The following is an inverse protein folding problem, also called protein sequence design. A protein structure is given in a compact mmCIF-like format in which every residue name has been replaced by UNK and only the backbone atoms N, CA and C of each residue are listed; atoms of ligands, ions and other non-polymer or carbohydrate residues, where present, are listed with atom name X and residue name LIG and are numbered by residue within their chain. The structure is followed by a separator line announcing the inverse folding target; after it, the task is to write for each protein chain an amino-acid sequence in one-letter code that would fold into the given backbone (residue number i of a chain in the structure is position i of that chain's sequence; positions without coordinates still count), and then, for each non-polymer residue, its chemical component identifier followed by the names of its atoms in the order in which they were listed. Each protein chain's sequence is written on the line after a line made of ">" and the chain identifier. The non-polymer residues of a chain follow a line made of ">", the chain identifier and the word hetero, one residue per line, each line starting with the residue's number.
data_IF_258928966917
#
_entry.id   IF_258928966917
#
_cell.length_a   1.000
_cell.length_b   1.000
_cell.length_c   1.000
_cell.angle_alpha   90.00
_cell.angle_beta   90.00
_cell.angle_gamma   90.00
#
_symmetry.space_group_name_H-M   'P 1'
#
loop_
_entity.id
_entity.type
_entity.pdbx_description
1 polymer ?
#
# COMPACT_ATOMS: atom_id res chain seq x y z
N UNK A 1 122.43 40.45 -10.35
CA UNK A 1 121.99 39.77 -10.93
C UNK A 1 120.43 39.48 -10.31
N UNK A 2 119.70 39.12 -11.79
CA UNK A 2 118.33 38.83 -11.15
C UNK A 2 117.96 37.76 -10.18
N UNK A 3 116.75 37.52 -10.19
CA UNK A 3 115.52 37.00 -10.54
C UNK A 3 114.07 37.83 -10.19
N UNK A 4 113.65 38.34 -11.48
CA UNK A 4 112.27 38.75 -11.70
C UNK A 4 111.37 37.34 -12.46
N UNK A 5 110.67 36.81 -11.31
CA UNK A 5 110.27 35.54 -11.22
C UNK A 5 108.74 36.09 -12.26
N UNK A 6 108.56 35.50 -13.37
CA UNK A 6 107.90 36.05 -14.44
C UNK A 6 106.35 35.11 -13.86
N UNK A 7 105.57 35.68 -13.91
CA UNK A 7 104.12 35.30 -13.45
C UNK A 7 103.37 34.84 -14.23
N UNK A 8 103.89 34.62 -15.60
CA UNK A 8 102.96 35.07 -16.70
C UNK A 8 103.01 33.26 -17.26
N UNK A 9 103.90 32.44 -16.74
CA UNK A 9 103.98 31.09 -17.64
C UNK A 9 103.64 30.27 -16.43
N UNK A 10 102.43 30.43 -15.46
CA UNK A 10 102.05 29.82 -14.58
C UNK A 10 100.21 29.48 -14.61
N UNK A 11 99.80 30.52 -15.15
CA UNK A 11 98.78 30.85 -15.68
C UNK A 11 97.73 30.03 -17.20
N UNK A 12 98.36 29.64 -17.85
CA UNK A 12 97.70 29.27 -19.11
C UNK A 12 97.54 27.73 -19.70
N UNK A 13 97.88 26.83 -18.38
CA UNK A 13 97.52 25.22 -19.19
C UNK A 13 96.12 24.90 -18.48
N UNK A 14 96.62 24.88 -17.44
CA UNK A 14 95.36 23.66 -16.21
C UNK A 14 94.72 24.73 -15.99
N UNK A 15 94.43 26.18 -16.20
CA UNK A 15 93.18 27.73 -16.13
C UNK A 15 91.95 26.98 -17.05
N UNK A 16 92.58 26.30 -18.10
CA UNK A 16 91.73 26.90 -19.66
C UNK A 16 91.29 25.28 -19.19
N UNK A 17 91.63 24.27 -18.60
CA UNK A 17 91.15 22.79 -18.20
C UNK A 17 90.03 22.96 -16.89
N UNK A 18 90.07 23.67 -16.16
CA UNK A 18 89.18 23.79 -14.93
C UNK A 18 87.86 24.62 -15.38
N UNK A 19 88.63 25.41 -16.24
CA UNK A 19 87.14 26.35 -16.98
C UNK A 19 86.19 25.38 -17.83
N UNK A 20 86.70 25.03 -18.36
CA UNK A 20 85.63 23.67 -19.30
C UNK A 20 85.45 22.79 -18.58
N UNK A 21 85.54 22.51 -17.69
CA UNK A 21 84.64 21.40 -16.70
C UNK A 21 83.74 22.01 -15.99
N UNK A 22 84.47 23.58 -15.33
CA UNK A 22 83.04 24.36 -14.62
C UNK A 22 82.17 24.37 -15.41
N UNK A 23 82.20 25.21 -17.39
CA UNK A 23 81.03 25.49 -18.01
C UNK A 23 80.20 24.34 -17.83
N UNK A 24 80.93 23.03 -18.46
CA UNK A 24 80.62 21.96 -18.84
C UNK A 24 79.31 21.19 -17.88
N UNK A 25 79.95 21.56 -16.45
CA UNK A 25 78.71 21.10 -15.49
C UNK A 25 77.57 22.42 -15.23
N UNK A 26 77.91 23.24 -15.44
CA UNK A 26 77.15 24.90 -15.43
C UNK A 26 75.94 24.15 -16.65
N UNK A 27 76.12 24.18 -18.14
CA UNK A 27 75.42 23.38 -18.76
C UNK A 27 74.47 22.16 -18.76
N UNK A 28 75.17 21.14 -18.07
CA UNK A 28 74.53 19.78 -17.39
C UNK A 28 73.49 20.12 -16.34
N UNK A 29 74.04 21.56 -14.97
CA UNK A 29 72.18 22.14 -14.63
C UNK A 29 71.61 22.98 -15.01
N UNK A 30 72.26 23.56 -16.17
CA UNK A 30 71.36 24.43 -17.07
C UNK A 30 70.15 23.51 -17.52
N UNK A 31 70.57 22.24 -18.39
CA UNK A 31 69.85 21.55 -19.30
C UNK A 31 69.01 20.52 -18.15
N UNK A 32 69.73 19.70 -17.17
CA UNK A 32 68.69 19.61 -15.68
C UNK A 32 67.54 20.38 -15.34
N UNK A 33 67.82 21.67 -15.29
CA UNK A 33 66.80 22.77 -15.13
C UNK A 33 65.92 22.80 -16.01
N UNK A 34 66.06 22.76 -17.26
CA UNK A 34 64.94 22.49 -18.77
C UNK A 34 64.46 21.28 -18.30
N UNK A 35 64.97 20.35 -17.81
CA UNK A 35 64.12 19.04 -18.15
C UNK A 35 63.02 19.16 -16.88
N UNK A 36 64.08 19.17 -15.66
CA UNK A 36 62.86 19.31 -14.71
C UNK A 36 61.40 20.48 -15.01
N UNK A 37 61.97 21.64 -15.19
CA UNK A 37 60.48 22.54 -15.69
C UNK A 37 59.89 21.86 -16.87
N UNK A 38 60.01 21.12 -17.82
CA UNK A 38 59.31 20.39 -18.68
C UNK A 38 58.57 19.64 -17.96
N UNK A 39 59.28 18.45 -17.00
CA UNK A 39 58.45 17.23 -16.33
C UNK A 39 57.41 18.22 -15.50
N UNK A 40 57.17 19.41 -15.00
CA UNK A 40 56.70 19.71 -14.17
C UNK A 40 55.44 20.65 -14.59
N UNK A 41 55.94 21.06 -15.57
CA UNK A 41 54.37 21.54 -16.76
C UNK A 41 53.30 20.63 -17.06
N UNK A 42 54.29 19.16 -17.23
CA UNK A 42 53.60 17.90 -17.96
C UNK A 42 52.75 17.13 -16.82
N UNK A 43 53.13 17.32 -15.04
CA UNK A 43 53.09 16.98 -14.10
C UNK A 43 51.33 18.08 -14.31
N UNK A 44 51.84 19.23 -13.93
CA UNK A 44 50.83 20.00 -14.09
C UNK A 44 49.47 20.30 -14.95
N UNK A 45 49.64 19.56 -16.35
CA UNK A 45 48.86 18.96 -17.73
C UNK A 45 48.14 17.91 -16.78
N UNK A 46 48.92 17.41 -16.81
CA UNK A 46 48.26 15.65 -16.55
C UNK A 46 46.87 15.89 -14.98
N UNK A 47 47.81 16.55 -14.56
CA UNK A 47 46.94 17.44 -12.95
C UNK A 47 45.32 17.62 -13.44
N UNK A 48 45.59 18.76 -14.38
CA UNK A 48 44.49 19.36 -14.69
C UNK A 48 43.69 18.72 -15.57
N UNK A 49 44.19 17.53 -16.45
CA UNK A 49 43.58 16.63 -17.02
C UNK A 49 42.57 15.29 -16.12
N UNK A 50 43.04 15.22 -15.06
CA UNK A 50 42.77 14.22 -14.38
C UNK A 50 41.39 15.06 -13.41
N UNK A 51 41.66 16.42 -13.28
CA UNK A 51 40.49 17.49 -12.58
C UNK A 51 39.58 16.94 -13.48
N UNK A 52 39.55 17.51 -15.07
CA UNK A 52 38.49 17.93 -15.93
C UNK A 52 37.92 16.42 -15.99
N UNK A 53 38.84 15.22 -16.37
CA UNK A 53 37.77 13.84 -16.36
C UNK A 53 37.15 13.46 -15.26
N UNK A 54 37.57 13.58 -13.54
CA UNK A 54 37.09 13.74 -12.65
C UNK A 54 35.59 14.31 -12.88
N UNK A 55 35.31 15.72 -13.24
CA UNK A 55 34.46 16.06 -13.10
C UNK A 55 33.33 15.89 -14.55
N UNK A 56 34.12 15.66 -15.79
CA UNK A 56 33.28 14.75 -16.60
C UNK A 56 32.11 13.34 -15.72
N UNK A 57 32.83 13.02 -14.89
CA UNK A 57 32.78 11.38 -14.71
C UNK A 57 31.16 11.79 -13.64
N UNK A 58 31.80 12.55 -12.80
CA UNK A 58 30.79 12.90 -11.88
C UNK A 58 29.58 13.53 -13.03
N UNK A 59 29.28 14.19 -13.65
CA UNK A 59 28.42 14.73 -14.48
C UNK A 59 27.78 13.57 -15.02
N UNK A 60 28.10 12.47 -15.43
CA UNK A 60 27.37 11.49 -16.39
C UNK A 60 27.00 10.88 -15.50
N UNK A 61 27.29 10.57 -14.10
CA UNK A 61 26.57 9.71 -13.07
C UNK A 61 25.95 10.50 -12.32
N UNK A 62 25.64 11.78 -12.59
CA UNK A 62 24.60 12.32 -12.27
C UNK A 62 23.55 12.63 -13.18
N UNK A 63 23.77 12.88 -14.21
CA UNK A 63 22.90 12.61 -15.31
C UNK A 63 22.45 10.66 -15.76
N UNK A 64 22.93 9.77 -15.26
CA UNK A 64 22.35 8.59 -14.94
C UNK A 64 21.74 8.38 -13.97
N UNK A 65 21.92 9.01 -13.47
CA UNK A 65 20.78 8.88 -11.26
C UNK A 65 19.98 9.76 -11.88
N UNK A 66 19.51 10.75 -12.80
CA UNK A 66 18.67 11.76 -13.22
C UNK A 66 17.76 10.95 -13.64
N UNK A 67 17.97 9.97 -14.90
CA UNK A 67 17.41 9.08 -15.46
C UNK A 67 16.89 7.88 -14.94
N UNK A 68 17.35 7.23 -13.85
CA UNK A 68 17.09 6.49 -13.31
C UNK A 68 15.71 6.49 -12.43
N UNK A 69 15.88 7.44 -11.82
CA UNK A 69 14.74 8.11 -10.53
C UNK A 69 13.77 8.95 -11.74
N UNK A 70 13.70 9.31 -12.76
CA UNK A 70 13.12 9.64 -13.87
C UNK A 70 12.09 8.28 -14.51
N UNK A 71 12.12 7.22 -14.51
CA UNK A 71 12.16 5.97 -15.00
C UNK A 71 11.43 5.45 -13.75
N UNK A 72 12.13 5.33 -12.58
CA UNK A 72 11.34 5.15 -11.47
C UNK A 72 9.98 5.19 -11.14
N UNK A 73 9.93 6.95 -10.85
CA UNK A 73 8.55 7.34 -11.04
C UNK A 73 7.65 7.34 -12.16
N UNK A 74 8.12 7.28 -13.37
CA UNK A 74 7.37 6.91 -14.54
C UNK A 74 6.08 5.70 -14.26
N UNK A 75 7.01 4.57 -14.03
CA UNK A 75 6.90 3.42 -13.48
C UNK A 75 5.62 3.30 -12.35
N UNK A 76 6.57 3.80 -11.37
CA UNK A 76 5.34 4.16 -10.09
C UNK A 76 4.29 4.57 -10.36
N UNK A 77 3.84 5.80 -11.22
CA UNK A 77 2.99 6.88 -12.01
C UNK A 77 1.83 6.19 -12.57
N UNK A 78 2.41 5.00 -13.67
CA UNK A 78 2.26 4.15 -14.39
C UNK A 78 1.47 2.60 -13.54
N UNK A 79 1.77 2.39 -12.44
CA UNK A 79 1.40 1.59 -11.26
C UNK A 79 -0.15 1.72 -10.75
N UNK A 80 0.19 3.41 -10.58
CA UNK A 80 -0.86 3.84 -9.33
C UNK A 80 -1.87 4.34 -10.74
N UNK A 81 -1.93 4.69 -11.69
CA UNK A 81 -2.87 4.68 -12.82
C UNK A 81 -2.94 3.43 -12.61
N UNK A 82 -3.05 2.19 -13.17
CA UNK A 82 -3.55 0.78 -13.00
C UNK A 82 -4.68 0.38 -11.89
N UNK A 83 -3.70 0.66 -11.12
CA UNK A 83 -4.46 0.52 -9.08
C UNK A 83 -5.33 1.48 -9.44
N UNK A 84 -5.77 2.76 -9.84
CA UNK A 84 -6.77 3.32 -9.47
C UNK A 84 -7.88 2.78 -10.45
N UNK A 85 -7.53 2.28 -12.05
CA UNK A 85 -8.76 1.97 -12.78
C UNK A 85 -9.10 0.75 -12.44
N UNK A 86 -8.38 0.14 -11.76
CA UNK A 86 -8.85 -1.47 -10.72
C UNK A 86 -9.83 -0.94 -9.83
N UNK A 87 -9.78 -0.35 -8.88
CA UNK A 87 -10.31 0.19 -7.79
C UNK A 87 -11.97 1.25 -8.33
N UNK A 88 -11.50 1.87 -9.57
CA UNK A 88 -12.95 2.09 -10.28
C UNK A 88 -13.77 1.18 -10.79
N UNK A 89 -13.50 0.17 -12.03
CA UNK A 89 -13.77 -0.71 -11.91
C UNK A 89 -14.53 -1.90 -10.76
N UNK A 90 -13.95 -2.35 -9.71
CA UNK A 90 -14.11 -3.05 -8.59
C UNK A 90 -15.30 -1.83 -7.61
N UNK A 91 -15.27 -0.79 -7.48
CA UNK A 91 -16.35 0.38 -6.93
C UNK A 91 -17.80 0.31 -7.92
N UNK A 92 -17.66 0.44 -9.06
CA UNK A 92 -18.50 0.04 -9.89
C UNK A 92 -18.95 -1.23 -10.05
N UNK A 93 -18.74 -2.28 -9.61
CA UNK A 93 -18.96 -3.64 -9.35
C UNK A 93 -19.78 -3.44 -8.00
N UNK A 94 -19.40 -3.52 -7.07
CA UNK A 94 -20.14 -3.32 -5.92
C UNK A 94 -21.06 -2.41 -5.90
N UNK A 95 -21.25 -1.10 -6.19
CA UNK A 95 -22.58 -0.35 -6.50
C UNK A 95 -24.10 -1.05 -7.26
N UNK A 96 -23.31 -2.09 -8.42
CA UNK A 96 -24.55 -2.78 -9.10
C UNK A 96 -24.63 -3.86 -8.02
N UNK A 97 -24.00 -4.24 -7.86
CA UNK A 97 -24.19 -5.50 -6.49
C UNK A 97 -24.84 -4.76 -5.40
N UNK A 98 -24.71 -3.81 -4.68
CA UNK A 98 -25.27 -2.79 -3.72
C UNK A 98 -27.19 -3.08 -3.89
N UNK A 99 -27.14 -2.54 -5.88
CA UNK A 99 -28.32 -2.01 -6.14
C UNK A 99 -29.14 -3.31 -6.85
N UNK A 100 -28.72 -4.53 -6.84
CA UNK A 100 -29.09 -5.81 -6.95
C UNK A 100 -29.68 -6.10 -5.35
N UNK A 101 -29.10 -6.40 -4.29
CA UNK A 101 -29.30 -6.68 -2.67
C UNK A 101 -30.49 -5.82 -2.53
N UNK A 102 -30.18 -4.33 -3.02
CA UNK A 102 -31.53 -3.69 -2.45
C UNK A 102 -33.31 -4.13 -3.17
N UNK A 103 -32.66 -4.20 -4.62
CA UNK A 103 -34.02 -4.66 -4.81
C UNK A 103 -34.69 -6.09 -4.65
N UNK A 104 -33.61 -6.99 -4.10
CA UNK A 104 -33.82 -8.23 -3.52
C UNK A 104 -34.27 -8.18 -1.65
N UNK A 105 -33.97 -7.22 -1.14
CA UNK A 105 -34.23 -6.64 0.40
C UNK A 105 -35.80 -6.24 0.06
N UNK A 106 -35.66 -5.25 -0.95
CA UNK A 106 -37.49 -4.98 -1.61
C UNK A 106 -38.39 -5.70 -1.73
N UNK A 107 -38.36 -6.85 -2.58
CA UNK A 107 -38.99 -8.50 -3.05
C UNK A 107 -39.26 -8.78 -1.49
N UNK A 108 -38.20 -9.00 -1.12
CA UNK A 108 -38.44 -9.95 0.38
C UNK A 108 -39.54 -9.32 1.51
N UNK A 109 -39.35 -7.72 1.33
CA UNK A 109 -40.30 -6.90 2.48
C UNK A 109 -41.97 -6.86 1.73
N UNK A 110 -41.60 -6.87 0.19
CA UNK A 110 -43.24 -7.09 -0.23
C UNK A 110 -44.03 -8.56 0.10
N UNK A 111 -42.97 -9.31 -0.06
CA UNK A 111 -43.13 -10.67 0.42
C UNK A 111 -43.65 -10.96 1.69
N UNK A 112 -42.89 -10.30 2.96
CA UNK A 112 -43.43 -10.34 3.96
C UNK A 112 -44.31 -9.34 4.40
N UNK A 113 -44.89 -8.14 4.05
CA UNK A 113 -45.82 -7.75 3.94
C UNK A 113 -47.23 -8.21 3.88
N UNK A 114 -47.20 -8.99 2.90
CA UNK A 114 -48.40 -10.31 2.18
C UNK A 114 -49.06 -10.86 3.58
N UNK A 115 -47.87 -11.78 4.42
CA UNK A 115 -48.33 -12.48 5.60
C UNK A 115 -48.10 -11.51 7.11
N UNK A 116 -47.68 -10.43 7.00
CA UNK A 116 -47.62 -9.51 8.26
C UNK A 116 -49.13 -9.73 9.06
N UNK A 117 -50.46 -9.44 8.43
CA UNK A 117 -51.60 -9.26 8.99
C UNK A 117 -51.81 -10.58 9.86
N UNK A 118 -51.21 -12.32 9.31
CA UNK A 118 -50.90 -12.92 10.12
C UNK A 118 -50.24 -13.31 11.37
N UNK A 119 -49.59 -12.21 11.50
CA UNK A 119 -48.90 -11.71 13.19
C UNK A 119 -49.71 -11.67 14.37
N UNK A 120 -49.53 -12.29 15.08
CA UNK A 120 -50.55 -12.12 16.88
C UNK A 120 -49.86 -10.63 16.65
N UNK A 121 -51.45 -10.08 17.37
CA UNK A 121 -51.85 -8.40 17.43
C UNK A 121 -50.52 -7.73 18.86
N UNK A 122 -50.43 -8.97 19.84
CA UNK A 122 -50.34 -8.91 21.09
C UNK A 122 -48.49 -8.94 20.86
N UNK A 123 -48.14 -9.92 20.57
CA UNK A 123 -46.44 -10.10 20.59
C UNK A 123 -45.83 -9.96 19.55
N UNK A 124 -46.50 -9.99 18.33
CA UNK A 124 -46.13 -9.03 17.14
C UNK A 124 -44.71 -10.48 16.57
N UNK A 125 -44.67 -11.11 17.28
CA UNK A 125 -43.21 -12.15 16.78
C UNK A 125 -43.30 -13.32 15.85
N UNK A 126 -45.09 -14.05 16.89
CA UNK A 126 -45.61 -15.41 15.85
C UNK A 126 -46.70 -15.20 15.73
N UNK A 127 -46.75 -15.83 14.17
CA UNK A 127 -48.11 -15.95 13.72
C UNK A 127 -49.35 -16.52 14.68
N UNK A 128 -50.43 -15.51 14.12
CA UNK A 128 -52.07 -16.30 14.83
C UNK A 128 -52.09 -17.54 14.71
N UNK A 129 -52.28 -18.51 15.47
CA UNK A 129 -52.10 -20.20 16.21
C UNK A 129 -53.52 -19.94 16.73
N UNK A 130 -54.41 -19.33 17.52
CA UNK A 130 -55.36 -19.81 18.01
C UNK A 130 -57.00 -18.68 18.24
N UNK A 131 -57.80 -18.87 18.12
CA UNK A 131 -58.90 -18.33 18.16
C UNK A 131 -59.78 -18.02 18.88
N UNK A 132 -60.55 -17.10 19.77
CA UNK A 132 -61.60 -16.95 20.99
C UNK A 132 -63.01 -17.42 20.11
N UNK A 133 -63.99 -17.51 21.20
CA UNK A 133 -65.50 -17.93 20.43
C UNK A 133 -65.86 -16.72 19.88
N UNK A 134 -65.85 -15.06 20.57
CA UNK A 134 -66.08 -13.90 19.99
C UNK A 134 -65.27 -13.71 18.45
N UNK A 135 -64.35 -14.62 17.89
CA UNK A 135 -64.04 -15.04 16.76
C UNK A 135 -62.73 -13.76 16.45
N UNK A 136 -62.21 -13.22 17.69
CA UNK A 136 -60.53 -12.43 17.68
C UNK A 136 -59.71 -13.67 17.43
N UNK A 137 -58.22 -13.31 16.88
CA UNK A 137 -57.49 -14.07 16.95
C UNK A 137 -55.99 -14.10 17.56
N UNK A 138 -55.23 -14.62 17.84
CA UNK A 138 -53.41 -14.46 18.73
C UNK A 138 -52.74 -15.41 18.29
N UNK A 139 -51.19 -15.07 19.03
CA UNK A 139 -50.49 -16.57 19.51
C UNK A 139 -51.45 -17.09 21.10
N UNK A 140 -51.50 -18.41 20.99
CA UNK A 140 -51.75 -19.14 22.09
C UNK A 140 -51.52 -19.02 23.65
N UNK A 141 -49.57 -18.36 23.07
CA UNK A 141 -49.80 -17.75 24.59
C UNK A 141 -49.50 -16.54 24.66
N UNK A 142 -50.07 -16.12 24.10
CA UNK A 142 -50.29 -14.18 23.92
C UNK A 142 -52.16 -14.65 25.01
N UNK A 143 -52.77 -15.58 24.68
CA UNK A 143 -54.16 -15.82 25.49
C UNK A 143 -54.09 -16.07 26.23
N UNK A 144 -53.50 -17.11 26.57
CA UNK A 144 -53.25 -17.81 28.17
C UNK A 144 -52.61 -17.29 29.03
N UNK A 145 -51.30 -16.09 29.06
CA UNK A 145 -51.21 -15.02 29.76
C UNK A 145 -51.57 -13.48 30.04
N UNK A 146 -52.57 -13.72 28.59
CA UNK A 146 -53.79 -12.53 29.06
C UNK A 146 -55.15 -12.93 30.09
N UNK A 147 -55.41 -14.21 30.28
CA UNK A 147 -56.74 -15.41 30.57
C UNK A 147 -55.88 -15.24 31.93
N UNK A 148 -54.66 -15.30 31.99
CA UNK A 148 -54.07 -15.38 33.80
C UNK A 148 -54.18 -14.37 34.08
N UNK A 149 -54.41 -13.42 33.74
CA UNK A 149 -54.73 -11.86 34.68
C UNK A 149 -55.80 -11.55 34.60
N UNK A 150 -56.84 -12.62 34.55
CA UNK A 150 -58.12 -12.23 34.78
C UNK A 150 -59.11 -11.30 33.84
N UNK A 151 -58.34 -11.43 32.39
CA UNK A 151 -58.68 -10.45 31.47
C UNK A 151 -59.97 -11.46 30.69
N UNK A 152 -60.74 -10.65 30.10
CA UNK A 152 -61.50 -11.32 29.04
C UNK A 152 -60.91 -11.00 27.20
N UNK A 153 -61.13 -11.31 26.47
CA UNK A 153 -60.46 -11.18 25.45
C UNK A 153 -59.96 -9.57 25.22
N UNK A 154 -58.94 -9.79 24.24
CA UNK A 154 -58.02 -8.27 24.71
C UNK A 154 -58.92 -7.67 23.38
N UNK A 155 -59.30 -7.27 22.57
CA UNK A 155 -60.31 -6.48 21.89
C UNK A 155 -61.71 -6.31 22.01
N UNK A 156 -62.77 -6.93 22.44
CA UNK A 156 -64.05 -7.22 22.71
C UNK A 156 -64.68 -6.90 24.20
N UNK A 157 -63.19 -7.36 24.64
CA UNK A 157 -63.57 -7.64 26.79
C UNK A 157 -64.70 -8.96 26.52
N UNK A 158 -65.05 -9.72 25.99
CA UNK A 158 -66.05 -10.91 25.82
C UNK A 158 -65.38 -12.13 26.56
N UNK A 159 -66.00 -12.68 28.10
CA UNK A 159 -65.58 -13.68 28.65
C UNK A 159 -65.17 -14.65 28.10
N UNK A 160 -63.98 -15.58 27.98
CA UNK A 160 -63.80 -17.13 27.71
C UNK A 160 -62.89 -17.45 28.64
N UNK A 161 -62.81 -19.03 28.86
CA UNK A 161 -62.10 -19.54 29.63
C UNK A 161 -61.06 -20.38 28.88
N UNK A 162 -60.14 -21.10 29.50
CA UNK A 162 -58.90 -21.35 29.02
C UNK A 162 -59.22 -22.71 28.07
N UNK A 163 -60.13 -23.45 28.29
CA UNK A 163 -61.00 -24.20 27.47
C UNK A 163 -61.24 -23.91 26.20
N UNK A 164 -61.86 -22.69 25.70
CA UNK A 164 -62.73 -21.67 25.05
C UNK A 164 -61.40 -21.32 23.69
N UNK A 165 -60.14 -21.68 24.38
CA UNK A 165 -59.00 -21.21 23.38
C UNK A 165 -58.77 -22.34 22.07
N UNK A 166 -59.44 -22.41 20.72
CA UNK A 166 -59.05 -23.19 19.73
C UNK A 166 -58.19 -22.70 18.93
N UNK A 167 -57.38 -23.99 18.52
CA UNK A 167 -56.29 -24.08 17.18
C UNK A 167 -56.81 -23.43 15.95
N UNK A 168 -56.09 -22.63 15.22
CA UNK A 168 -56.54 -22.02 13.74
C UNK A 168 -56.07 -23.18 12.57
N UNK A 169 -54.69 -23.73 13.19
CA UNK A 169 -54.56 -24.52 11.68
C UNK A 169 -54.74 -25.69 12.75
N UNK A 170 -55.12 -27.07 11.77
CA UNK A 170 -54.89 -28.53 11.97
C UNK A 170 -53.40 -29.06 11.72
N UNK A 171 -52.37 -28.12 12.07
CA UNK A 171 -50.95 -28.67 11.57
C UNK A 171 -50.00 -29.11 12.58
N UNK A 172 -49.54 -30.55 13.39
CA UNK A 172 -49.15 -30.78 14.29
C UNK A 172 -47.93 -29.50 15.04
N UNK A 173 -48.28 -30.00 16.54
CA UNK A 173 -47.39 -29.83 17.69
C UNK A 173 -46.26 -30.65 17.05
N UNK A 174 -45.17 -29.81 17.31
CA UNK A 174 -43.58 -29.98 17.04
C UNK A 174 -43.38 -31.15 16.01
N UNK A 175 -42.48 -30.08 14.55
CA UNK A 175 -41.23 -30.47 14.07
C UNK A 175 -40.42 -29.39 14.32
N UNK A 176 -39.61 -29.55 14.96
CA UNK A 176 -38.35 -28.48 14.67
C UNK A 176 -37.68 -29.05 13.61
N UNK A 177 -37.75 -27.58 12.39
CA UNK A 177 -37.03 -27.81 11.40
C UNK A 177 -35.70 -27.86 11.42
N UNK A 178 -34.85 -28.75 12.15
CA UNK A 178 -33.35 -28.61 11.88
C UNK A 178 -33.13 -28.69 10.69
N UNK A 179 -32.56 -27.25 10.29
CA UNK A 179 -32.23 -26.98 9.11
C UNK A 179 -30.87 -27.47 8.97
N UNK A 180 -30.28 -28.38 8.26
CA UNK A 180 -28.73 -28.68 8.29
C UNK A 180 -28.04 -27.69 7.64
N UNK A 181 -27.37 -26.89 8.68
CA UNK A 181 -25.93 -26.07 8.81
C UNK A 181 -24.53 -27.19 7.33
N UNK A 182 -25.11 -27.03 6.11
CA UNK A 182 -24.34 -27.26 5.26
C UNK A 182 -24.36 -26.20 4.66
N UNK A 183 -23.29 -25.23 4.72
CA UNK A 183 -22.74 -24.03 3.51
C UNK A 183 -21.56 -23.65 4.50
N UNK A 184 -20.80 -24.52 4.50
CA UNK A 184 -19.02 -24.15 4.41
C UNK A 184 -18.60 -23.37 2.72
N UNK A 185 -19.40 -22.30 3.12
CA UNK A 185 -18.56 -21.08 2.29
C UNK A 185 -18.52 -19.69 3.18
N UNK A 186 -17.41 -19.43 3.79
CA UNK A 186 -16.95 -18.02 4.05
C UNK A 186 -15.24 -18.17 3.89
N UNK A 187 -14.97 -17.33 2.85
CA UNK A 187 -13.96 -16.89 2.47
C UNK A 187 -12.48 -16.85 2.38
N UNK A 188 -12.36 -16.52 1.18
CA UNK A 188 -10.88 -16.45 0.32
C UNK A 188 -10.01 -15.05 1.46
N UNK A 189 -9.69 -15.52 2.73
CA UNK A 189 -8.51 -14.39 3.52
C UNK A 189 -7.72 -13.99 2.26
N UNK A 190 -7.98 -12.53 1.95
CA UNK A 190 -6.75 -12.10 1.00
C UNK A 190 -6.10 -11.87 1.82
N UNK A 191 -4.76 -12.86 1.29
CA UNK A 191 -3.28 -12.75 1.88
C UNK A 191 -2.43 -11.83 1.53
N UNK A 192 -2.89 -10.67 2.44
CA UNK A 192 -1.87 -9.41 1.86
C UNK A 192 -0.52 -9.28 2.20
N UNK A 193 0.41 -9.66 1.82
CA UNK A 193 2.05 -10.20 1.77
C UNK A 193 2.11 -8.94 2.35
N UNK A 194 2.71 -8.79 3.44
CA UNK A 194 3.67 -7.79 4.21
C UNK A 194 5.26 -7.92 3.24
N UNK A 195 5.21 -7.27 2.31
CA UNK A 195 6.98 -7.16 2.17
C UNK A 195 7.31 -6.18 3.06
N UNK A 196 8.15 -6.40 4.15
CA UNK A 196 8.70 -5.68 5.22
C UNK A 196 10.76 -5.82 4.88
N UNK A 197 10.84 -5.18 4.79
CA UNK A 197 12.33 -5.23 4.67
C UNK A 197 13.27 -6.02 3.33
#
# INVERSE_FOLDING_TARGET
>A
MQPTLNLDQFLNGDDCDILVEYNSVVDAALDMRRKFSSVLRQARQLKTTLQDKQAELEHERQRLNIREIGETNRNKLRQQSRRLRQCKDDNKSLRLRNRELANDLEVARKELERVDHLRCNICTVTFKNAILPCGHSACRECLGLWLGQGKGCPWCRGSFEAGDIRDIYLGSSSETWDIPEDSSDVTDVISLASDSE
#
